data_IF_479344381388
#
_entry.id   IF_479344381388
#
_cell.length_a   1.000
_cell.length_b   1.000
_cell.length_c   1.000
_cell.angle_alpha   90.00
_cell.angle_beta   90.00
_cell.angle_gamma   90.00
#
_symmetry.space_group_name_H-M   'P 1'
#
loop_
_entity.id
_entity.type
_entity.pdbx_description
1 polymer ?
#
# COMPACT_ATOMS: atom_id res chain seq x y z
N UNK A 1 -0.91 -5.34 36.40
CA UNK A 1 -2.33 -5.72 35.68
C UNK A 1 -2.04 -5.65 34.26
N UNK A 2 -2.51 -5.88 33.39
CA UNK A 2 -2.54 -6.22 31.92
C UNK A 2 -3.79 -5.60 31.10
N UNK A 3 -2.98 -4.71 30.32
CA UNK A 3 -4.19 -3.21 29.85
C UNK A 3 -4.62 -3.62 28.66
N UNK A 4 -3.87 -4.60 27.83
CA UNK A 4 -4.34 -4.99 26.36
C UNK A 4 -4.56 -5.96 26.39
N UNK A 5 -5.83 -6.44 25.72
CA UNK A 5 -5.87 -7.68 25.48
C UNK A 5 -5.83 -8.16 23.46
N UNK A 6 -5.24 -9.42 23.31
CA UNK A 6 -5.42 -9.44 21.59
C UNK A 6 -6.52 -10.42 21.18
N UNK A 7 -7.14 -10.26 20.55
CA UNK A 7 -8.07 -11.18 19.63
C UNK A 7 -7.22 -11.93 18.76
N UNK A 8 -6.13 -12.86 18.78
CA UNK A 8 -5.40 -13.78 17.58
C UNK A 8 -5.97 -14.91 17.12
N UNK A 9 -7.06 -15.00 17.41
CA UNK A 9 -7.90 -15.91 16.99
C UNK A 9 -8.58 -16.48 15.28
N UNK A 10 -8.77 -15.63 15.03
CA UNK A 10 -9.22 -15.12 13.50
C UNK A 10 -9.01 -13.68 13.46
N UNK A 11 -9.45 -13.38 12.05
CA UNK A 11 -9.55 -11.88 11.19
C UNK A 11 -8.60 -11.17 12.02
N UNK A 12 -7.01 -11.29 12.02
CA UNK A 12 -6.12 -10.17 12.41
C UNK A 12 -5.25 -10.24 11.74
N UNK A 13 -4.27 -9.02 11.43
CA UNK A 13 -3.44 -9.08 10.68
C UNK A 13 -2.43 -8.72 11.41
N UNK A 14 -0.58 -9.18 11.15
CA UNK A 14 0.25 -8.57 12.00
C UNK A 14 1.23 -7.59 10.98
N UNK A 15 1.52 -6.72 11.45
CA UNK A 15 1.77 -5.52 10.95
C UNK A 15 3.19 -5.08 11.85
N UNK A 16 3.92 -4.62 11.19
CA UNK A 16 5.35 -4.16 12.04
C UNK A 16 4.81 -2.54 12.81
N UNK A 17 5.11 -2.54 13.80
CA UNK A 17 5.35 -1.27 14.36
C UNK A 17 5.40 -0.10 13.99
N UNK A 18 6.71 -0.05 13.11
CA UNK A 18 7.41 0.58 12.59
C UNK A 18 6.46 2.32 12.20
N UNK A 19 5.24 2.04 11.49
CA UNK A 19 4.67 2.95 11.47
C UNK A 19 3.95 3.53 12.37
N UNK A 20 2.99 2.66 13.74
CA UNK A 20 2.30 2.93 14.58
C UNK A 20 3.60 4.11 15.58
N UNK A 21 5.26 3.73 15.29
CA UNK A 21 5.63 4.63 16.58
C UNK A 21 6.47 5.85 15.78
N UNK A 22 6.25 5.87 14.31
CA UNK A 22 6.51 7.14 13.46
C UNK A 22 6.11 8.47 13.72
N UNK A 23 6.32 9.44 14.35
CA UNK A 23 5.81 10.77 14.94
C UNK A 23 5.36 11.44 13.81
N UNK A 24 5.79 11.31 12.16
CA UNK A 24 5.56 12.01 11.52
C UNK A 24 4.48 12.08 10.51
N UNK A 25 3.48 11.12 10.55
CA UNK A 25 2.42 10.18 10.59
C UNK A 25 1.52 10.89 11.66
N UNK A 26 0.17 11.32 10.55
CA UNK A 26 -1.41 11.19 10.82
C UNK A 26 -1.66 10.10 11.54
N UNK A 27 -2.56 10.26 12.45
CA UNK A 27 -3.58 9.19 13.26
C UNK A 27 -4.22 8.62 11.87
N UNK A 28 -4.70 9.28 10.81
CA UNK A 28 -5.71 8.84 9.50
C UNK A 28 -4.29 8.59 8.71
N UNK A 29 -2.62 8.57 8.33
CA UNK A 29 -1.96 7.91 8.05
C UNK A 29 -2.08 6.66 8.73
N UNK A 30 -1.83 6.10 9.43
CA UNK A 30 -1.61 5.10 10.58
C UNK A 30 -2.58 4.29 10.42
N UNK A 31 -3.77 4.64 10.42
CA UNK A 31 -5.23 4.40 10.00
C UNK A 31 -5.18 3.75 8.87
N UNK A 32 -5.04 4.79 7.77
CA UNK A 32 -5.25 3.72 6.43
C UNK A 32 -4.28 2.86 6.23
N UNK A 33 -3.13 2.63 6.49
CA UNK A 33 -2.20 1.88 6.21
C UNK A 33 -2.46 0.60 6.85
N UNK A 34 -2.38 0.68 7.87
CA UNK A 34 -3.45 -0.18 8.51
C UNK A 34 -4.47 -1.11 7.85
N UNK A 35 -5.70 -0.67 7.29
CA UNK A 35 -6.90 -0.73 6.66
C UNK A 35 -6.06 -1.38 4.82
N UNK A 36 -4.82 -0.83 4.47
CA UNK A 36 -4.56 -1.56 3.41
C UNK A 36 -3.94 -2.98 3.40
N UNK A 37 -2.72 -2.91 4.96
CA UNK A 37 -2.77 -4.21 4.96
C UNK A 37 -3.31 -4.89 5.41
N UNK A 38 -5.07 -4.77 5.98
CA UNK A 38 -5.60 -5.73 5.95
C UNK A 38 -6.31 -6.53 5.25
N UNK A 39 -5.87 -6.20 3.56
CA UNK A 39 -6.53 -6.94 2.55
C UNK A 39 -5.46 -7.86 2.10
N UNK A 40 -6.11 -8.49 0.96
CA UNK A 40 -4.71 -9.92 0.51
C UNK A 40 -4.09 -8.98 -0.40
N UNK A 41 -2.69 -9.72 -0.40
CA UNK A 41 -1.24 -9.41 -0.56
C UNK A 41 -1.54 -9.23 -2.28
N UNK A 42 -2.79 -9.81 -3.23
CA UNK A 42 -2.87 -9.19 -4.76
C UNK A 42 -3.67 -7.98 -4.90
N UNK A 43 -4.47 -7.25 -4.07
CA UNK A 43 -5.04 -6.16 -4.17
C UNK A 43 -4.41 -5.05 -4.44
N UNK A 44 -5.18 -4.34 -5.45
CA UNK A 44 -4.62 -2.73 -5.52
C UNK A 44 -5.27 -1.95 -5.27
N UNK A 45 -4.88 -0.71 -3.89
CA UNK A 45 -5.43 0.31 -3.53
C UNK A 45 -5.81 1.26 -4.61
N UNK A 46 -7.18 1.43 -4.38
CA UNK A 46 -7.18 2.83 -4.94
C UNK A 46 -8.57 3.64 -4.09
N UNK A 47 -8.39 5.04 -4.04
CA UNK A 47 -8.65 5.97 -3.14
C UNK A 47 -10.13 5.75 -2.84
N UNK A 48 -10.98 6.01 -4.14
CA UNK A 48 -12.01 6.24 -3.97
C UNK A 48 -12.99 4.98 -3.96
N UNK A 49 -12.17 3.56 -3.73
CA UNK A 49 -12.70 2.42 -3.15
C UNK A 49 -12.26 2.65 -1.38
N UNK A 50 -11.43 2.92 -1.02
CA UNK A 50 -11.11 3.06 0.51
C UNK A 50 -12.10 4.46 0.95
N UNK A 51 -12.31 5.52 -0.29
CA UNK A 51 -13.16 6.54 0.77
C UNK A 51 -14.46 6.10 1.13
N UNK A 52 -14.63 4.83 0.63
CA UNK A 52 -16.02 4.36 0.61
C UNK A 52 -16.39 3.30 1.85
N UNK A 53 -15.03 3.20 2.69
CA UNK A 53 -15.11 2.40 3.62
C UNK A 53 -15.00 2.90 5.00
N UNK A 54 -14.77 4.23 5.17
CA UNK A 54 -14.70 5.08 6.09
C UNK A 54 -15.67 5.76 6.18
N UNK A 55 -15.67 6.87 7.00
CA UNK A 55 -16.66 8.09 7.50
C UNK A 55 -15.94 9.16 6.90
N UNK A 56 -14.58 9.15 6.95
CA UNK A 56 -13.81 10.32 6.18
C UNK A 56 -13.67 10.29 4.96
N UNK A 57 -13.86 11.96 4.68
CA UNK A 57 -14.47 12.28 3.34
C UNK A 57 -12.49 11.61 2.45
N UNK A 58 -13.36 11.82 1.05
CA UNK A 58 -12.09 11.61 -0.05
C UNK A 58 -10.43 12.30 0.03
N UNK A 59 -11.00 13.14 0.01
CA UNK A 59 -9.64 14.33 0.62
C UNK A 59 -8.68 13.83 1.83
N UNK A 60 -9.59 14.04 2.59
CA UNK A 60 -9.05 12.87 3.60
C UNK A 60 -8.25 11.87 3.54
N UNK A 61 -8.88 10.92 2.98
CA UNK A 61 -7.72 9.66 2.63
C UNK A 61 -6.76 9.94 1.29
N UNK A 62 -7.11 11.25 0.42
CA UNK A 62 -6.04 11.25 -0.43
C UNK A 62 -4.93 12.28 0.10
N UNK A 63 -4.93 12.71 1.17
CA UNK A 63 -4.28 13.78 2.15
C UNK A 63 -3.07 12.37 3.10
N UNK A 64 -3.61 11.43 3.40
CA UNK A 64 -3.60 10.05 4.53
C UNK A 64 -2.70 9.50 3.86
N UNK A 65 -2.81 9.39 2.13
CA UNK A 65 -1.76 8.42 0.87
C UNK A 65 -1.15 8.95 0.82
N UNK A 66 -0.94 10.33 0.63
CA UNK A 66 -0.02 11.38 0.17
C UNK A 66 1.02 11.42 1.41
N UNK A 67 0.72 11.56 2.37
CA UNK A 67 1.52 11.05 3.83
C UNK A 67 2.27 9.74 3.89
N UNK A 68 1.58 8.45 3.60
CA UNK A 68 2.30 7.30 3.57
C UNK A 68 3.49 6.90 2.15
N UNK A 69 2.89 7.81 1.32
CA UNK A 69 3.81 8.22 0.35
C UNK A 69 5.36 9.06 0.58
N UNK A 70 5.34 9.92 1.21
CA UNK A 70 5.98 10.89 1.66
C UNK A 70 7.07 9.91 2.42
N UNK A 71 6.23 9.38 3.12
CA UNK A 71 7.10 8.49 4.26
C UNK A 71 7.54 7.22 3.98
N UNK A 72 7.63 7.05 2.88
CA UNK A 72 8.37 5.84 2.16
C UNK A 72 7.14 4.27 2.15
N UNK A 73 6.25 4.56 2.97
CA UNK A 73 5.48 2.96 2.97
C UNK A 73 4.50 2.93 1.69
N UNK A 74 4.50 3.80 0.95
CA UNK A 74 4.25 3.34 -0.94
C UNK A 74 4.65 4.62 -1.60
N UNK A 75 5.58 3.47 -2.72
CA UNK A 75 5.84 3.58 -3.83
C UNK A 75 4.90 3.00 -5.27
N UNK A 76 5.10 3.90 -5.90
CA UNK A 76 3.89 3.66 -7.18
C UNK A 76 4.97 3.48 -8.57
N UNK A 77 4.63 2.04 -9.62
CA UNK A 77 5.28 2.22 -10.33
C UNK A 77 4.60 2.29 -11.58
N UNK A 78 4.97 3.65 -12.46
CA UNK A 78 4.23 3.80 -13.76
C UNK A 78 4.46 3.25 -14.95
N UNK A 79 3.99 2.09 -15.57
CA UNK A 79 4.09 1.53 -16.07
C UNK A 79 3.93 1.69 -17.84
N UNK A 80 4.25 2.10 -18.49
CA UNK A 80 3.45 2.52 -19.91
C UNK A 80 3.36 1.14 -20.84
N UNK A 81 2.02 0.92 -21.58
CA UNK A 81 1.63 0.14 -21.89
C UNK A 81 2.24 0.10 -23.87
N UNK A 82 2.96 1.33 -23.87
CA UNK A 82 3.45 1.54 -25.59
C UNK A 82 2.51 2.31 -26.12
N UNK A 83 2.81 2.59 -27.14
CA UNK A 83 2.03 4.13 -28.03
C UNK A 83 0.41 3.56 -28.20
N UNK A 84 -0.37 4.70 -27.39
CA UNK A 84 -1.35 5.22 -27.52
C UNK A 84 -2.05 3.95 -25.82
N UNK A 85 -1.77 3.05 -25.72
CA UNK A 85 -1.93 2.00 -25.23
C UNK A 85 -2.48 2.73 -23.06
N UNK A 86 -1.70 3.61 -23.01
CA UNK A 86 -1.89 4.45 -21.65
C UNK A 86 -0.89 4.16 -20.61
N UNK A 87 -1.47 3.94 -19.51
CA UNK A 87 0.08 4.28 -18.70
C UNK A 87 -1.01 3.37 -17.38
N UNK A 88 -0.20 2.30 -16.66
CA UNK A 88 -0.58 1.24 -15.65
C UNK A 88 -0.18 1.91 -14.60
N UNK A 89 -0.60 1.99 -13.22
CA UNK A 89 0.15 2.17 -12.08
C UNK A 89 0.31 0.73 -11.23
N UNK A 90 1.33 0.50 -10.35
CA UNK A 90 1.64 -0.61 -9.69
C UNK A 90 1.81 0.07 -8.50
N UNK A 91 0.78 0.11 -7.49
CA UNK A 91 1.40 0.56 -5.91
C UNK A 91 2.35 -0.46 -5.11
N UNK A 92 3.43 -0.38 -4.64
CA UNK A 92 3.90 -1.11 -3.50
C UNK A 92 3.71 -0.58 -2.31
N UNK A 93 2.93 -1.30 -1.08
CA UNK A 93 2.71 -1.02 0.34
C UNK A 93 3.21 -2.13 0.87
N UNK A 94 4.01 -1.00 1.93
CA UNK A 94 4.99 -1.88 2.95
C UNK A 94 4.63 -1.28 4.41
N UNK A 95 4.86 -2.29 5.41
CA UNK A 95 4.25 -1.45 6.69
C UNK A 95 5.91 -1.10 7.86
N UNK A 96 7.13 -0.80 6.38
CA UNK A 96 7.99 -0.36 6.78
C UNK A 96 8.63 0.60 5.11
N UNK A 97 9.27 1.59 5.74
CA UNK A 97 9.72 2.56 4.72
C UNK A 97 10.65 1.54 3.36
N UNK A 98 9.94 1.59 2.51
CA UNK A 98 10.54 0.66 0.80
C UNK A 98 11.75 1.68 0.75
N UNK A 99 13.01 0.86 0.67
CA UNK A 99 13.98 1.03 0.58
C UNK A 99 14.39 1.38 -1.12
N UNK A 100 15.23 1.64 -1.51
CA UNK A 100 15.96 1.97 -3.29
C UNK A 100 15.85 0.66 -3.66
N UNK A 101 17.07 -0.02 -2.58
CA UNK A 101 17.01 -1.40 -3.24
C UNK A 101 16.22 -2.24 -3.29
N UNK A 102 15.19 -2.39 -2.38
CA UNK A 102 13.92 -3.31 -2.66
C UNK A 102 12.98 -2.99 -3.45
N UNK A 103 13.00 -1.68 -3.74
CA UNK A 103 11.73 -0.81 -4.79
C UNK A 103 12.79 -1.47 -6.37
N UNK A 104 13.98 -1.11 -6.44
CA UNK A 104 14.49 -1.90 -7.62
C UNK A 104 13.84 -3.73 -7.88
N UNK A 105 14.25 -4.34 -7.13
CA UNK A 105 13.90 -5.50 -7.20
C UNK A 105 12.79 -5.87 -7.39
N UNK A 106 11.74 -5.12 -6.51
CA UNK A 106 10.16 -5.59 -6.89
C UNK A 106 9.84 -4.80 -8.39
N UNK A 107 10.06 -3.92 -9.25
CA UNK A 107 10.00 -3.45 -9.97
C UNK A 107 10.46 -4.33 -11.52
N UNK A 108 11.84 -4.54 -11.20
CA UNK A 108 12.16 -6.09 -12.07
C UNK A 108 11.45 -7.14 -11.56
N UNK A 109 10.77 -7.77 -10.71
CA UNK A 109 9.82 -8.78 -10.56
C UNK A 109 8.76 -7.88 -11.46
N UNK A 110 7.83 -7.06 -10.89
CA UNK A 110 6.63 -7.13 -12.11
C UNK A 110 6.80 -6.77 -13.46
N UNK A 111 8.30 -6.69 -14.02
CA UNK A 111 8.35 -6.35 -15.31
C UNK A 111 8.73 -8.23 -15.55
N UNK A 112 9.49 -8.84 -14.87
CA UNK A 112 9.33 -10.58 -15.03
C UNK A 112 7.81 -10.86 -15.65
N UNK A 113 6.87 -10.53 -14.45
CA UNK A 113 5.60 -11.30 -14.48
C UNK A 113 4.69 -10.29 -15.81
N UNK A 114 4.91 -9.06 -16.27
CA UNK A 114 4.18 -8.88 -17.30
C UNK A 114 4.64 -9.44 -18.30
N UNK A 115 5.82 -9.65 -18.53
CA UNK A 115 6.39 -10.07 -20.30
C UNK A 115 6.18 -11.52 -19.78
N UNK A 116 5.97 -12.24 -18.92
CA UNK A 116 5.45 -13.76 -19.23
C UNK A 116 4.27 -14.09 -19.24
N UNK A 117 3.51 -13.03 -19.22
CA UNK A 117 1.83 -13.29 -18.96
C UNK A 117 1.53 -12.38 -20.40
N UNK A 118 2.40 -12.09 -21.47
CA UNK A 118 1.97 -11.87 -22.73
C UNK A 118 2.05 -12.57 -23.75
N UNK A 119 3.13 -13.59 -23.44
CA UNK A 119 3.41 -14.89 -23.82
C UNK A 119 2.26 -16.10 -24.22
N UNK A 120 1.15 -16.00 -23.31
CA UNK A 120 0.01 -16.80 -23.25
C UNK A 120 -1.06 -16.75 -24.05
N UNK A 121 -1.21 -15.66 -25.31
CA UNK A 121 -2.51 -15.90 -26.45
C UNK A 121 -1.91 -15.94 -27.71
#
# INVERSE_FOLDING_TARGET
MQHIARNTHENYSKINNHSAQNSELSLQAKGLLFVLMSNKDTWRPYIDQLSKRSKNGREAHRNAFEELKDGGYIRIYRKSLGRGRGIQNYPLVSDIPITDSYWEYWKEKVDDELSTGESSE
#
